data_IF_362627715048
#
_entry.id   IF_362627715048
#
_cell.length_a   1.000
_cell.length_b   1.000
_cell.length_c   1.000
_cell.angle_alpha   90.00
_cell.angle_beta   90.00
_cell.angle_gamma   90.00
#
_symmetry.space_group_name_H-M   'P 1'
#
loop_
_entity.id
_entity.type
_entity.pdbx_description
1 polymer ?
#
# COMPACT_ATOMS: atom_id res chain seq x y z
N UNK A 1 17.61 15.38 16.93
CA UNK A 1 18.51 13.90 17.34
C UNK A 1 18.31 13.22 17.11
N UNK A 2 19.06 12.97 15.46
CA UNK A 2 18.90 11.45 14.39
C UNK A 2 19.14 10.44 15.07
N UNK A 3 17.77 9.28 15.38
CA UNK A 3 18.03 8.16 15.52
C UNK A 3 19.12 7.55 14.36
N UNK A 4 19.26 6.19 14.92
CA UNK A 4 20.99 5.92 14.47
C UNK A 4 19.92 4.91 12.96
N UNK A 5 20.57 5.39 12.12
CA UNK A 5 19.96 5.03 11.13
C UNK A 5 20.84 3.69 10.80
N UNK A 6 21.52 3.35 10.94
CA UNK A 6 22.73 2.55 10.06
C UNK A 6 21.97 1.26 9.74
N UNK A 7 20.85 0.23 10.30
CA UNK A 7 20.45 -0.44 9.24
C UNK A 7 19.41 -0.77 8.89
N UNK A 8 18.24 -0.12 9.61
CA UNK A 8 17.27 0.71 7.67
C UNK A 8 17.54 0.64 6.72
N UNK A 9 18.77 1.29 6.06
CA UNK A 9 19.07 1.93 5.65
C UNK A 9 20.02 1.11 4.34
N UNK A 10 20.41 0.14 4.87
CA UNK A 10 20.83 -1.20 4.13
C UNK A 10 19.68 -2.18 3.97
N UNK A 11 18.68 -2.06 4.18
CA UNK A 11 17.34 -2.47 4.03
C UNK A 11 16.38 -2.02 3.22
N UNK A 12 16.31 -1.05 3.49
CA UNK A 12 15.53 0.30 2.45
C UNK A 12 15.86 0.21 1.13
N UNK A 13 15.51 0.00 -0.46
CA UNK A 13 16.36 0.25 -1.20
C UNK A 13 16.19 2.46 -0.95
N UNK A 14 17.12 2.43 -1.95
CA UNK A 14 17.36 4.19 -2.55
C UNK A 14 15.89 4.46 -3.25
N UNK A 15 15.49 5.48 -2.87
CA UNK A 15 13.99 6.03 -3.85
C UNK A 15 12.98 6.84 -3.45
N UNK A 16 11.63 7.25 -4.10
CA UNK A 16 10.97 8.03 -3.75
C UNK A 16 9.86 6.83 -3.27
N UNK A 17 9.02 6.95 -2.25
CA UNK A 17 8.21 6.18 -1.61
C UNK A 17 7.09 6.80 -1.72
N UNK A 18 5.66 6.01 -1.83
CA UNK A 18 4.31 6.29 -1.06
C UNK A 18 4.34 5.75 0.07
N UNK A 19 4.17 6.00 1.15
CA UNK A 19 4.06 6.09 2.24
C UNK A 19 2.94 6.26 2.77
N UNK A 20 2.73 4.73 3.73
CA UNK A 20 1.23 4.31 4.04
C UNK A 20 1.17 4.24 5.45
N UNK A 21 0.54 4.58 6.57
CA UNK A 21 0.39 4.19 7.96
C UNK A 21 -0.56 3.61 8.24
N UNK A 22 -0.49 2.92 8.50
CA UNK A 22 -2.01 1.37 9.01
C UNK A 22 -1.06 1.35 11.19
N UNK A 23 -2.97 1.26 11.47
CA UNK A 23 -2.77 1.05 12.81
C UNK A 23 -3.93 0.01 12.93
N UNK A 24 -3.47 -1.12 13.63
CA UNK A 24 -4.22 -2.52 13.92
C UNK A 24 -5.29 -2.06 15.12
N UNK A 25 -6.61 -2.81 15.40
CA UNK A 25 -7.28 -2.58 16.67
C UNK A 25 -6.80 -2.52 17.94
N UNK A 26 -5.68 -2.98 18.27
CA UNK A 26 -4.76 -3.25 19.49
C UNK A 26 -3.78 -2.23 19.39
N UNK A 27 -3.34 -1.05 18.33
CA UNK A 27 -2.85 -0.20 18.49
C UNK A 27 -1.19 -0.12 18.25
N UNK A 28 -1.12 -1.02 17.09
CA UNK A 28 0.14 -1.74 16.53
C UNK A 28 0.40 -0.79 15.37
N UNK A 29 1.36 -0.21 15.18
CA UNK A 29 1.56 0.50 13.91
C UNK A 29 2.55 -0.38 12.67
N UNK A 30 1.76 -0.05 11.55
CA UNK A 30 2.75 -0.77 10.58
C UNK A 30 2.84 0.70 9.64
N UNK A 31 4.03 0.94 9.42
CA UNK A 31 4.55 1.74 7.82
C UNK A 31 4.69 0.90 6.17
N UNK A 32 3.93 1.34 5.29
CA UNK A 32 4.20 0.29 4.09
C UNK A 32 4.71 1.28 3.03
N UNK A 33 6.25 1.39 2.87
CA UNK A 33 6.79 2.16 1.98
C UNK A 33 6.28 0.99 0.65
N UNK A 34 6.09 1.54 -0.12
CA UNK A 34 5.63 1.41 -1.78
C UNK A 34 6.44 2.14 -2.89
N UNK A 35 7.79 1.85 -3.73
CA UNK A 35 8.48 2.59 -4.04
C UNK A 35 7.60 3.25 -5.70
N UNK A 36 8.14 4.48 -5.18
CA UNK A 36 6.94 5.04 -6.32
C UNK A 36 8.17 5.06 -8.06
N UNK A 37 7.25 4.50 -9.01
CA UNK A 37 8.07 3.85 -10.07
C UNK A 37 8.03 5.07 -11.19
N UNK A 38 9.21 6.12 -10.92
CA UNK A 38 9.37 6.65 -11.45
C UNK A 38 10.25 6.05 -13.13
N UNK A 39 9.26 5.79 -13.75
CA UNK A 39 9.62 5.80 -15.41
C UNK A 39 10.82 4.50 -15.30
N UNK A 40 9.91 3.29 -15.24
CA UNK A 40 10.85 1.98 -15.06
C UNK A 40 10.03 1.76 -16.30
N UNK A 41 11.04 1.39 -17.62
CA UNK A 41 10.51 1.15 -18.94
C UNK A 41 9.88 -0.37 -19.10
N UNK A 42 9.03 -0.67 -20.00
CA UNK A 42 8.46 -1.95 -19.90
C UNK A 42 8.63 -3.13 -19.97
N UNK A 43 9.40 -3.17 -19.49
CA UNK A 43 10.24 -4.87 -19.76
C UNK A 43 10.77 -5.53 -18.41
N UNK A 44 10.60 -4.45 -17.12
CA UNK A 44 11.29 -4.99 -15.81
C UNK A 44 10.33 -5.37 -14.93
N UNK A 45 8.99 -6.27 -15.28
CA UNK A 45 8.16 -6.61 -14.56
C UNK A 45 8.00 -7.28 -13.40
N UNK A 46 9.40 -7.81 -12.82
CA UNK A 46 10.03 -8.91 -11.94
C UNK A 46 10.83 -8.83 -10.77
N UNK A 47 10.62 -7.44 -10.68
CA UNK A 47 11.28 -7.12 -9.04
C UNK A 47 9.99 -7.02 -8.33
N UNK A 48 10.05 -8.31 -7.28
CA UNK A 48 10.09 -8.30 -5.94
C UNK A 48 9.95 -7.71 -4.80
N UNK A 49 10.28 -6.32 -5.01
CA UNK A 49 10.82 -5.73 -4.40
C UNK A 49 10.41 -3.97 -3.98
N UNK A 50 8.98 -3.75 -4.79
CA UNK A 50 8.82 -2.63 -4.50
C UNK A 50 7.89 -2.33 -3.38
N UNK A 51 7.76 -3.11 -2.30
CA UNK A 51 7.15 -2.97 -1.17
C UNK A 51 7.83 -3.56 0.28
N UNK A 52 8.39 -2.41 1.01
CA UNK A 52 8.95 -2.79 2.49
C UNK A 52 7.47 -2.27 3.65
N UNK A 53 7.65 -3.31 4.18
CA UNK A 53 6.84 -3.13 5.60
C UNK A 53 7.68 -2.70 6.64
N UNK A 54 7.46 -2.04 7.72
CA UNK A 54 7.57 -1.99 8.65
C UNK A 54 7.10 -1.72 9.78
N UNK A 55 7.34 -2.37 11.01
CA UNK A 55 6.73 -1.90 12.60
C UNK A 55 7.29 -1.39 13.55
N UNK A 56 6.44 -0.40 14.51
CA UNK A 56 6.72 0.22 15.07
C UNK A 56 7.12 -1.01 16.35
N UNK A 57 8.35 -1.03 17.36
CA UNK A 57 8.36 -1.40 17.95
C UNK A 57 8.75 -0.31 19.26
N UNK A 58 8.46 -0.35 20.59
CA UNK A 58 8.44 0.31 21.46
C UNK A 58 9.28 -0.63 22.60
N UNK A 59 10.68 -0.23 22.31
CA UNK A 59 11.76 -0.49 23.63
C UNK A 59 11.93 0.24 24.80
N UNK A 60 12.21 -0.06 25.73
CA UNK A 60 12.87 1.29 27.37
C UNK A 60 13.12 1.94 26.72
N UNK A 61 14.08 2.13 25.92
CA UNK A 61 14.63 3.59 25.39
C UNK A 61 14.52 4.11 24.48
N UNK A 62 13.25 3.94 23.71
CA UNK A 62 13.42 4.73 22.42
C UNK A 62 11.69 3.69 21.25
N UNK A 63 11.20 4.42 20.95
CA UNK A 63 10.81 3.48 19.76
C UNK A 63 11.15 3.46 18.51
N UNK A 64 11.56 2.29 17.86
CA UNK A 64 11.80 1.94 16.64
C UNK A 64 11.08 1.32 15.62
N UNK A 65 11.36 1.58 14.34
CA UNK A 65 11.19 0.66 13.40
C UNK A 65 12.10 -0.43 12.89
N UNK A 66 11.08 -1.80 12.80
CA UNK A 66 11.65 -3.36 12.80
C UNK A 66 11.17 -3.55 11.48
N UNK A 67 12.02 -3.79 10.37
CA UNK A 67 11.39 -4.81 8.93
C UNK A 67 10.48 -6.04 9.27
N UNK A 68 9.04 -6.00 9.05
CA UNK A 68 8.47 -6.92 9.05
C UNK A 68 8.55 -8.04 7.32
N UNK A 69 8.72 -9.26 7.38
CA UNK A 69 9.01 -10.56 6.83
C UNK A 69 7.81 -10.99 6.23
N UNK A 70 6.60 -10.88 7.38
CA UNK A 70 5.90 -12.11 7.60
C UNK A 70 4.77 -11.03 8.70
N UNK A 71 3.54 -10.81 8.33
CA UNK A 71 2.40 -10.21 9.01
C UNK A 71 1.73 -11.47 9.54
N UNK A 72 2.21 -12.56 9.15
CA UNK A 72 0.95 -13.85 9.78
C UNK A 72 -0.38 -13.94 9.27
N UNK A 73 -1.21 -13.99 10.47
CA UNK A 73 -2.50 -14.02 10.28
C UNK A 73 -3.45 -11.88 10.24
N UNK A 74 -2.67 -11.60 9.99
CA UNK A 74 -2.91 -10.16 9.58
C UNK A 74 -2.43 -9.52 8.27
N UNK A 75 -3.27 -8.86 7.51
CA UNK A 75 -3.53 -8.23 6.31
C UNK A 75 -3.40 -6.49 6.73
N UNK A 76 -2.54 -5.82 5.85
CA UNK A 76 -2.46 -4.30 5.57
C UNK A 76 -3.50 -3.83 4.15
N UNK A 77 -4.38 -2.89 5.22
CA UNK A 77 -5.03 -2.25 3.65
C UNK A 77 -4.90 -1.33 3.76
N UNK A 78 -3.73 -0.68 2.38
CA UNK A 78 -3.16 0.88 2.22
C UNK A 78 -4.12 1.24 0.89
N UNK A 79 -4.21 2.84 0.73
CA UNK A 79 -4.19 3.44 0.12
C UNK A 79 -4.12 4.97 0.09
N UNK A 80 -4.95 5.90 -0.84
CA UNK A 80 -4.73 7.42 -0.58
C UNK A 80 -5.41 7.63 0.88
N UNK A 81 -6.55 7.29 1.14
CA UNK A 81 -7.73 7.55 2.09
C UNK A 81 -7.02 7.41 3.50
N UNK A 82 -7.81 6.36 4.18
CA UNK A 82 -7.40 5.42 5.61
C UNK A 82 -6.27 4.05 5.12
N UNK A 83 -5.22 3.71 5.71
CA UNK A 83 -4.91 3.06 6.04
C UNK A 83 -5.46 1.72 7.34
N UNK A 84 -5.22 0.52 7.35
CA UNK A 84 -5.49 -0.09 8.69
C UNK A 84 -4.84 -1.57 8.03
N UNK A 85 -4.56 -2.29 9.55
CA UNK A 85 -4.40 -3.46 10.15
C UNK A 85 -5.53 -4.72 10.27
N UNK A 86 -5.62 -5.40 9.47
CA UNK A 86 -6.96 -6.39 10.04
C UNK A 86 -6.51 -7.98 10.30
N UNK A 87 -7.13 -8.49 11.37
CA UNK A 87 -6.91 -9.82 11.44
C UNK A 87 -8.00 -10.71 10.25
N UNK A 88 -7.45 -11.72 9.62
CA UNK A 88 -8.32 -12.62 8.93
C UNK A 88 -9.42 -13.72 9.36
N UNK A 89 -9.29 -12.96 11.00
CA UNK A 89 -10.38 -13.81 11.96
C UNK A 89 -11.56 -12.63 12.00
N UNK A 90 -11.02 -11.75 11.52
CA UNK A 90 -12.52 -10.29 11.86
C UNK A 90 -12.53 -10.52 10.29
N UNK A 91 -11.93 -10.47 9.08
CA UNK A 91 -12.39 -9.81 8.16
C UNK A 91 -12.20 -11.32 7.15
N UNK A 92 -13.40 -12.44 7.16
CA UNK A 92 -13.58 -13.49 6.64
C UNK A 92 -13.67 -13.52 5.03
N UNK A 93 -12.35 -14.40 4.58
CA UNK A 93 -12.24 -14.26 3.05
C UNK A 93 -10.69 -13.07 2.97
N UNK A 94 -10.25 -12.56 3.75
CA UNK A 94 -8.97 -11.67 3.19
C UNK A 94 -8.17 -13.22 3.39
N UNK A 95 -6.69 -12.77 2.96
CA UNK A 95 -5.91 -13.80 3.31
C UNK A 95 -4.73 -13.34 3.55
N UNK A 96 -4.07 -13.33 4.94
CA UNK A 96 -3.14 -13.04 5.87
C UNK A 96 -1.74 -12.74 4.81
N UNK A 97 -0.73 -11.85 6.07
CA UNK A 97 0.70 -12.03 5.33
C UNK A 97 0.21 -11.39 3.66
N UNK A 98 -0.87 -10.55 3.43
CA UNK A 98 -1.27 -9.63 2.55
C UNK A 98 -1.27 -8.30 2.77
N UNK A 99 -0.77 -7.29 1.63
CA UNK A 99 -0.98 -5.73 1.36
C UNK A 99 -1.74 -5.66 0.17
N UNK A 100 -3.45 -4.97 0.23
CA UNK A 100 -4.26 -4.92 -0.42
C UNK A 100 -3.36 -3.36 -0.43
N UNK A 101 -3.72 -2.63 -1.68
CA UNK A 101 -3.85 -1.55 -2.06
C UNK A 101 -4.74 -1.26 -3.36
N UNK A 102 -5.57 -0.04 -2.60
CA UNK A 102 -6.48 0.30 -3.73
C UNK A 102 -6.04 2.08 -4.45
N UNK A 103 -5.45 2.14 -5.56
CA UNK A 103 -5.13 3.15 -6.48
C UNK A 103 -5.80 4.08 -7.30
N UNK A 104 -5.96 5.20 -7.70
CA UNK A 104 -6.18 5.79 -8.73
C UNK A 104 -5.22 7.08 -9.45
N UNK A 105 -5.30 5.96 -10.16
CA UNK A 105 -3.97 7.08 -11.03
C UNK A 105 -4.58 7.57 -12.68
N UNK A 106 -4.52 8.65 -12.78
CA UNK A 106 -4.59 9.69 -13.84
C UNK A 106 -4.16 9.87 -15.08
N UNK A 107 -4.08 10.37 -15.79
CA UNK A 107 -3.00 10.83 -16.91
C UNK A 107 -3.95 11.71 -17.94
N UNK A 108 -3.64 12.65 -17.90
CA UNK A 108 -4.06 13.84 -18.63
C UNK A 108 -3.55 14.42 -20.33
N UNK A 109 -4.42 14.39 -21.35
CA UNK A 109 -3.91 14.41 -22.45
C UNK A 109 -4.48 15.69 -23.03
N UNK A 110 -4.03 16.28 -24.50
CA UNK A 110 -4.90 17.06 -25.04
C UNK A 110 -6.20 16.91 -25.32
N UNK A 111 -6.54 15.24 -25.26
CA UNK A 111 -8.17 14.65 -26.32
C UNK A 111 -8.99 14.43 -24.64
N UNK A 112 -8.32 14.38 -23.13
CA UNK A 112 -9.22 14.36 -22.22
C UNK A 112 -7.81 13.97 -21.32
N UNK A 113 -8.77 12.91 -20.07
CA UNK A 113 -8.12 12.11 -19.00
C UNK A 113 -8.74 10.60 -18.97
N UNK A 114 -7.35 9.87 -19.06
CA UNK A 114 -7.81 8.60 -18.89
C UNK A 114 -7.67 8.41 -17.14
N UNK A 115 -8.87 7.35 -17.10
CA UNK A 115 -8.48 6.95 -15.06
C UNK A 115 -8.03 5.64 -14.78
N UNK A 116 -7.39 5.59 -14.58
CA UNK A 116 -7.22 3.74 -14.15
C UNK A 116 -7.89 3.68 -12.44
N UNK A 117 -8.42 2.88 -12.54
CA UNK A 117 -8.59 2.50 -10.86
C UNK A 117 -8.49 1.23 -10.90
N UNK A 118 -7.42 1.22 -9.87
CA UNK A 118 -7.22 -0.27 -9.68
C UNK A 118 -6.42 -0.73 -8.02
N UNK A 119 -7.34 -2.14 -7.93
CA UNK A 119 -7.04 -2.48 -6.60
C UNK A 119 -6.13 -3.96 -6.56
N UNK A 120 -5.56 -4.56 -5.92
CA UNK A 120 -3.79 -5.17 -6.53
C UNK A 120 -4.01 -5.21 -4.87
N UNK A 121 -3.44 -7.00 -4.54
CA UNK A 121 -2.62 -7.36 -3.35
C UNK A 121 -1.30 -8.10 -3.81
N UNK A 122 -0.43 -7.68 -2.47
CA UNK A 122 0.84 -8.05 -2.69
C UNK A 122 0.89 -9.18 -1.61
N UNK A 123 1.37 -10.63 -1.95
CA UNK A 123 1.49 -11.65 -1.37
C UNK A 123 2.74 -11.20 -0.89
N UNK A 124 3.07 -11.20 0.11
CA UNK A 124 4.33 -11.18 0.93
C UNK A 124 4.85 -12.57 0.90
N UNK A 125 4.53 -13.43 1.08
CA UNK A 125 5.24 -14.75 0.96
C UNK A 125 5.42 -14.98 -0.68
N UNK A 126 5.14 -14.26 -1.39
CA UNK A 126 5.74 -15.01 -2.91
C UNK A 126 6.14 -13.69 -3.35
N UNK A 127 6.35 -12.62 -2.43
CA UNK A 127 6.91 -10.92 -3.17
C UNK A 127 6.15 -10.56 -4.59
N UNK A 128 5.02 -11.17 -4.67
CA UNK A 128 4.72 -9.74 -5.87
C UNK A 128 2.73 -9.31 -5.69
N UNK A 129 2.66 -8.43 -6.59
CA UNK A 129 1.17 -8.15 -6.77
C UNK A 129 0.51 -8.95 -7.64
N UNK A 130 -0.70 -9.56 -7.21
CA UNK A 130 -1.58 -10.23 -8.15
C UNK A 130 -2.77 -8.83 -8.51
N UNK A 131 -3.30 -8.91 -9.59
CA UNK A 131 -4.58 -7.81 -9.69
C UNK A 131 -5.49 -8.29 -9.31
N UNK A 132 -6.30 -7.31 -8.28
CA UNK A 132 -7.34 -7.95 -8.06
C UNK A 132 -9.23 -7.46 -8.50
N UNK A 133 -8.63 -6.04 -9.07
CA UNK A 133 -9.47 -5.22 -10.19
C UNK A 133 -8.56 -4.38 -10.43
N UNK A 134 -9.39 -4.10 -12.06
CA UNK A 134 -8.50 -2.80 -12.83
C UNK A 134 -9.89 -2.32 -13.58
N UNK A 135 -9.79 -0.92 -14.04
CA UNK A 135 -11.07 -0.24 -14.62
C UNK A 135 -10.71 0.83 -15.21
N UNK A 136 -10.60 1.23 -16.34
CA UNK A 136 -10.42 2.24 -17.25
C UNK A 136 -11.22 3.19 -17.53
N UNK A 137 -11.37 4.26 -17.47
CA UNK A 137 -12.41 5.20 -17.79
C UNK A 137 -11.80 6.59 -18.48
N UNK A 138 -12.08 6.58 -19.87
CA UNK A 138 -11.63 8.04 -20.71
C UNK A 138 -12.95 8.69 -20.36
N UNK A 139 -12.65 10.10 -19.67
CA UNK A 139 -13.25 11.21 -19.84
C UNK A 139 -12.65 12.52 -21.08
N UNK A 140 -13.39 12.47 -21.94
CA UNK A 140 -13.29 13.51 -23.21
C UNK A 140 -13.19 14.98 -22.49
N UNK A 141 -12.00 15.66 -23.09
CA UNK A 141 -12.53 17.02 -22.54
C UNK A 141 -12.02 17.48 -21.14
N UNK A 142 -12.37 16.22 -20.28
CA UNK A 142 -11.81 16.53 -19.04
C UNK A 142 -10.02 17.11 -18.71
N UNK A 143 -10.29 17.91 -17.91
CA UNK A 143 -9.16 18.64 -17.39
C UNK A 143 -8.91 18.57 -15.96
N UNK A 144 -9.24 18.37 -15.55
CA UNK A 144 -10.04 17.79 -13.34
C UNK A 144 -10.19 16.33 -13.23
N UNK A 145 -9.55 16.04 -12.33
CA UNK A 145 -10.36 14.72 -11.96
C UNK A 145 -11.66 15.27 -10.75
N UNK A 146 -12.48 14.78 -11.10
CA UNK A 146 -13.69 14.98 -10.16
C UNK A 146 -14.03 14.31 -8.95
N UNK A 147 -14.40 15.32 -7.92
CA UNK A 147 -13.76 15.04 -6.19
C UNK A 147 -14.53 13.53 -6.19
N UNK A 148 -15.45 13.12 -6.75
CA UNK A 148 -16.20 11.80 -6.38
C UNK A 148 -15.62 10.37 -6.94
N UNK A 149 -14.71 10.35 -7.41
CA UNK A 149 -14.02 9.26 -8.26
C UNK A 149 -13.25 8.50 -8.02
N UNK A 150 -12.86 8.69 -6.50
CA UNK A 150 -12.61 7.59 -5.43
C UNK A 150 -13.44 6.80 -4.84
N UNK A 151 -14.42 5.55 -5.56
CA UNK A 151 -15.17 5.41 -4.28
C UNK A 151 -14.66 4.81 -3.14
N UNK A 152 -15.17 5.66 -2.12
CA UNK A 152 -15.13 5.20 -0.39
C UNK A 152 -14.99 3.85 -0.36
N UNK A 153 -13.60 3.52 -0.15
CA UNK A 153 -13.56 2.35 -0.23
C UNK A 153 -14.05 2.31 1.66
N UNK A 154 -15.14 1.70 1.95
CA UNK A 154 -15.73 1.66 3.34
C UNK A 154 -15.73 0.14 3.82
N UNK A 155 -14.34 -0.51 4.47
CA UNK A 155 -14.59 -1.77 5.02
C UNK A 155 -15.58 -1.34 6.22
N UNK A 156 -16.67 -1.80 6.22
CA UNK A 156 -17.95 -2.31 7.30
C UNK A 156 -17.36 -3.54 8.05
N UNK A 157 -16.63 -3.37 9.26
CA UNK A 157 -17.04 -4.65 9.88
C UNK A 157 -18.04 -4.88 9.42
N UNK A 158 -18.52 -6.31 8.88
CA UNK A 158 -19.53 -7.08 9.36
C UNK A 158 -20.29 -7.28 10.71
N UNK A 159 -20.95 -6.76 10.51
CA UNK A 159 -21.79 -6.50 12.41
C UNK A 159 -22.47 -8.55 12.41
N UNK A 160 -21.67 -9.23 12.70
CA UNK A 160 -21.88 -10.50 12.94
C UNK A 160 -20.81 -11.16 14.27
#
# INVERSE_FOLDING_TARGET
MVAQSSGLASIIPAGSYYTYLACSSTGELFLVLKLASHYVLPNDVTKSEDVVVLRLQYSEDQPCWDVVRDLGNMSLLVGKSNSISISTEDLRGMRGNCIYLAELLSTTSSEGMLICREARMFDMKKGRWECLYSSKNFLPNARKIPVFLQPPFWFTPSLL
#
